data_IF_363104552473
#
_entry.id   IF_363104552473
#
_cell.length_a   1.000
_cell.length_b   1.000
_cell.length_c   1.000
_cell.angle_alpha   90.00
_cell.angle_beta   90.00
_cell.angle_gamma   90.00
#
_symmetry.space_group_name_H-M   'P 1'
#
loop_
_entity.id
_entity.type
_entity.pdbx_description
1 polymer ?
#
# COMPACT_ATOMS: atom_id res chain seq x y z
N UNK A 1 -22.51 1.34 -0.58
CA UNK A 1 -21.10 1.27 -1.03
C UNK A 1 -20.03 0.16 -0.45
N UNK A 2 -19.61 -1.12 -1.55
CA UNK A 2 -19.55 -1.82 -0.67
C UNK A 2 -17.73 -2.59 -1.33
N UNK A 3 -17.31 -2.74 0.24
CA UNK A 3 -15.57 -2.84 0.14
C UNK A 3 -15.00 -3.86 0.02
N UNK A 4 -13.83 -4.65 -0.25
CA UNK A 4 -12.82 -5.64 -0.21
C UNK A 4 -11.83 -4.94 0.86
N UNK A 5 -11.24 -5.65 2.00
CA UNK A 5 -10.49 -5.15 2.29
C UNK A 5 -9.10 -6.20 2.29
N UNK A 6 -7.71 -5.87 2.00
CA UNK A 6 -7.07 -6.89 1.97
C UNK A 6 -5.80 -6.70 2.74
N UNK A 7 -5.20 -7.38 3.03
CA UNK A 7 -3.96 -7.36 4.22
C UNK A 7 -2.88 -7.60 3.61
N UNK A 8 -1.84 -7.86 4.21
CA UNK A 8 -0.42 -7.91 3.64
C UNK A 8 -0.17 -8.42 2.36
N UNK A 9 0.44 -8.03 1.63
CA UNK A 9 0.84 -8.35 -0.05
C UNK A 9 2.34 -8.68 0.22
N UNK A 10 3.32 -8.11 0.45
CA UNK A 10 4.39 -8.37 0.42
C UNK A 10 5.17 -8.65 -1.09
N UNK A 11 5.14 -8.15 -2.00
CA UNK A 11 5.74 -8.42 -2.99
C UNK A 11 4.97 -9.12 -3.86
N UNK A 12 4.36 -10.01 -3.41
CA UNK A 12 3.78 -11.23 -3.93
C UNK A 12 2.33 -11.45 -5.17
N UNK A 13 2.45 -11.36 -6.34
CA UNK A 13 1.39 -10.44 -7.21
C UNK A 13 0.34 -11.35 -7.32
N UNK A 14 0.24 -12.59 -7.44
CA UNK A 14 -0.43 -13.82 -7.80
C UNK A 14 -2.09 -13.24 -6.96
N UNK A 15 -1.97 -13.46 -5.64
CA UNK A 15 -3.20 -13.16 -4.42
C UNK A 15 -3.25 -11.82 -4.41
N UNK A 16 -2.62 -10.85 -4.89
CA UNK A 16 -2.89 -9.89 -5.36
C UNK A 16 -3.78 -9.22 -6.62
N UNK A 17 -3.60 -10.01 -7.56
CA UNK A 17 -4.41 -9.66 -8.43
C UNK A 17 -5.31 -10.75 -8.48
N UNK A 18 -5.73 -11.37 -7.85
CA UNK A 18 -7.02 -12.20 -7.50
C UNK A 18 -7.86 -11.67 -6.66
N UNK A 19 -7.21 -10.68 -5.56
CA UNK A 19 -8.30 -9.83 -4.92
C UNK A 19 -8.41 -9.10 -5.91
N UNK A 20 -8.01 -7.85 -6.66
CA UNK A 20 -7.69 -7.14 -7.61
C UNK A 20 -9.37 -7.24 -8.02
N UNK A 21 -9.40 -8.56 -9.18
CA UNK A 21 -10.09 -8.97 -10.28
C UNK A 21 -11.65 -9.20 -9.31
N UNK A 22 -11.38 -10.10 -8.53
CA UNK A 22 -12.80 -10.46 -7.48
C UNK A 22 -13.35 -8.88 -7.52
N UNK A 23 -12.61 -7.89 -7.05
CA UNK A 23 -13.15 -6.50 -6.31
C UNK A 23 -13.85 -5.53 -7.90
N UNK A 24 -13.09 -5.95 -8.63
CA UNK A 24 -13.63 -5.55 -9.83
C UNK A 24 -14.92 -6.07 -10.78
N UNK A 25 -14.24 -7.67 -10.13
CA UNK A 25 -15.98 -7.92 -11.23
C UNK A 25 -17.29 -8.12 -10.07
N UNK A 26 -17.12 -7.77 -8.72
CA UNK A 26 -18.24 -7.68 -7.88
C UNK A 26 -18.29 -6.29 -7.53
N UNK A 27 -18.18 -5.22 -8.35
CA UNK A 27 -17.95 -3.41 -7.74
C UNK A 27 -17.71 -3.21 -6.49
N UNK A 28 -16.78 -3.93 -6.15
CA UNK A 28 -16.18 -3.28 -4.95
C UNK A 28 -15.32 -2.41 -4.94
N UNK A 29 -14.99 -1.34 -3.62
CA UNK A 29 -13.95 -0.95 -3.31
C UNK A 29 -12.67 -1.52 -2.78
N UNK A 30 -11.72 -1.59 -3.63
CA UNK A 30 -10.80 -2.40 -2.88
C UNK A 30 -10.09 -1.62 -2.10
N UNK A 31 -9.67 -1.92 -0.32
CA UNK A 31 -8.72 -1.11 0.47
C UNK A 31 -7.60 -1.82 0.86
N UNK A 32 -6.00 -1.08 0.59
CA UNK A 32 -5.60 -2.05 1.27
C UNK A 32 -4.68 -1.50 2.36
N UNK A 33 -4.27 -2.42 3.25
CA UNK A 33 -4.00 -1.93 4.38
C UNK A 33 -2.62 -1.76 4.58
N UNK A 34 -2.05 -1.62 3.47
CA UNK A 34 -0.27 -1.55 3.42
C UNK A 34 0.27 -3.10 3.18
N UNK A 35 1.55 -2.72 3.20
CA UNK A 35 2.43 -3.76 3.14
C UNK A 35 2.19 -4.50 1.94
N UNK A 36 2.84 -3.11 0.89
CA UNK A 36 2.48 -4.78 -0.55
C UNK A 36 3.67 -4.36 -0.97
N UNK A 37 4.79 -4.17 -0.35
CA UNK A 37 6.36 -3.90 -0.71
C UNK A 37 7.35 -5.14 0.31
N UNK A 38 8.44 -5.41 -0.16
CA UNK A 38 9.19 -5.94 1.00
C UNK A 38 9.15 -7.49 0.70
N UNK A 39 9.79 -8.49 1.32
CA UNK A 39 9.82 -9.75 0.83
C UNK A 39 9.78 -10.38 -0.50
N UNK A 40 8.86 -10.27 -0.79
CA UNK A 40 8.78 -10.61 -2.32
C UNK A 40 9.32 -9.47 -3.40
N UNK A 41 9.58 -10.53 -4.88
CA UNK A 41 10.21 -9.51 -6.01
C UNK A 41 9.15 -8.99 -6.64
N UNK A 42 8.20 -8.77 -6.20
CA UNK A 42 7.46 -8.68 -7.40
C UNK A 42 6.23 -7.01 -6.74
N UNK A 43 7.22 -6.19 -6.42
CA UNK A 43 6.59 -4.90 -5.56
C UNK A 43 6.43 -3.64 -6.62
N UNK A 44 7.35 -3.96 -7.59
CA UNK A 44 6.91 -3.00 -8.49
C UNK A 44 5.57 -3.02 -9.24
N UNK A 45 5.55 -4.20 -9.53
CA UNK A 45 4.41 -4.21 -10.42
C UNK A 45 2.67 -4.11 -9.60
N UNK A 46 3.23 -4.89 -8.18
CA UNK A 46 2.02 -4.65 -7.32
C UNK A 46 1.05 -3.29 -7.15
N UNK A 47 2.55 -2.41 -6.86
CA UNK A 47 2.70 -1.01 -6.22
C UNK A 47 1.69 0.10 -7.75
N UNK A 48 2.48 -0.33 -8.90
CA UNK A 48 1.50 0.45 -10.02
C UNK A 48 0.12 0.03 -10.51
N UNK A 49 0.07 -0.85 -10.20
CA UNK A 49 -1.25 -1.43 -10.53
C UNK A 49 -2.50 -0.64 -9.16
N UNK A 50 -1.68 -1.00 -8.26
CA UNK A 50 -2.36 0.06 -7.07
C UNK A 50 -2.78 1.21 -7.01
N UNK A 51 -1.70 2.01 -7.75
CA UNK A 51 -1.41 3.03 -7.83
C UNK A 51 -2.59 3.36 -9.03
N UNK A 52 -2.54 2.92 -10.42
CA UNK A 52 -3.45 2.93 -11.15
C UNK A 52 -5.05 2.80 -10.80
N UNK A 53 -5.34 2.23 -9.76
CA UNK A 53 -6.37 1.56 -9.24
C UNK A 53 -6.91 2.79 -8.43
N UNK A 54 -6.06 3.30 -7.57
CA UNK A 54 -6.50 4.42 -6.59
C UNK A 54 -7.13 5.72 -7.49
N UNK A 55 -6.04 5.82 -8.57
CA UNK A 55 -6.30 6.99 -9.47
C UNK A 55 -7.68 7.05 -10.32
N UNK A 56 -7.97 5.81 -10.40
CA UNK A 56 -9.13 5.42 -11.39
C UNK A 56 -10.48 5.90 -9.79
N UNK A 57 -10.39 5.70 -8.65
CA UNK A 57 -11.36 5.88 -7.88
C UNK A 57 -11.23 4.25 -7.29
N UNK A 58 -11.25 3.03 -7.73
CA UNK A 58 -11.13 1.92 -7.38
C UNK A 58 -10.85 1.67 -6.71
N UNK A 59 -9.47 2.00 -5.69
CA UNK A 59 -9.01 1.56 -3.98
C UNK A 59 -8.55 2.51 -3.81
N UNK A 60 -8.73 2.40 -2.31
CA UNK A 60 -8.05 3.48 -1.49
C UNK A 60 -6.35 2.28 -1.12
N UNK A 61 -5.48 3.71 0.04
CA UNK A 61 -4.39 2.64 0.86
C UNK A 61 -4.04 3.46 2.32
N UNK A 62 -4.21 2.57 3.26
CA UNK A 62 -3.67 3.28 4.37
C UNK A 62 -1.87 2.80 4.48
N UNK A 63 -1.19 3.46 5.03
CA UNK A 63 0.31 3.34 5.54
C UNK A 63 0.44 2.15 6.05
N UNK A 64 1.19 1.36 5.34
CA UNK A 64 1.45 0.35 5.96
C UNK A 64 3.09 0.68 6.76
N UNK A 65 3.67 -0.17 7.82
CA UNK A 65 4.88 -0.09 8.19
C UNK A 65 6.37 -0.11 7.39
N UNK A 66 6.29 -1.18 6.17
CA UNK A 66 7.27 -1.34 5.30
C UNK A 66 7.25 -0.06 4.34
N UNK A 67 5.96 0.89 3.44
CA UNK A 67 5.90 2.11 3.06
C UNK A 67 6.68 2.95 3.70
N UNK A 68 6.04 2.76 4.70
CA UNK A 68 6.63 4.11 5.51
C UNK A 68 8.17 3.93 5.73
N UNK A 69 9.30 3.09 5.95
CA UNK A 69 10.05 2.43 6.12
C UNK A 69 11.03 3.07 4.72
N UNK A 70 10.51 2.72 3.71
CA UNK A 70 10.62 2.68 2.39
C UNK A 70 10.75 3.84 1.48
N UNK A 71 9.81 4.74 2.14
CA UNK A 71 9.57 6.57 1.51
C UNK A 71 10.71 7.18 2.61
N UNK A 72 10.88 6.58 3.92
CA UNK A 72 11.54 7.48 4.36
C UNK A 72 13.11 7.34 3.86
N UNK A 73 13.39 6.22 3.21
CA UNK A 73 14.62 5.65 2.71
C UNK A 73 14.76 6.89 1.59
N UNK A 74 13.77 7.04 0.48
CA UNK A 74 13.53 7.77 -0.86
C UNK A 74 14.00 9.36 -0.33
N UNK A 75 13.38 9.57 1.11
CA UNK A 75 14.16 11.05 1.68
C UNK A 75 15.25 10.98 1.62
N UNK A 76 16.14 10.39 1.84
CA UNK A 76 17.36 10.02 2.45
C UNK A 76 17.44 10.00 3.44
N UNK A 77 16.69 9.65 4.93
CA UNK A 77 16.37 9.75 5.99
C UNK A 77 17.43 8.28 6.34
N UNK A 78 18.00 8.17 7.89
CA UNK A 78 18.40 7.45 8.19
C UNK A 78 17.47 5.80 8.23
N UNK A 79 17.73 4.88 7.63
CA UNK A 79 16.85 3.97 7.99
C UNK A 79 17.70 2.88 7.90
N UNK A 80 17.40 1.86 9.14
CA UNK A 80 18.28 0.29 9.22
C UNK A 80 16.93 -0.35 8.46
N UNK A 81 17.88 -0.93 7.11
CA UNK A 81 17.09 -1.83 6.68
C UNK A 81 17.53 -3.13 6.49
N UNK A 82 16.51 -3.82 6.64
CA UNK A 82 16.76 -5.66 7.11
C UNK A 82 16.66 -6.40 5.32
N UNK A 83 16.57 -7.74 5.55
CA UNK A 83 16.79 -7.98 4.24
C UNK A 83 15.86 -8.01 3.57
N UNK A 84 13.94 -7.93 3.80
CA UNK A 84 12.89 -7.81 3.14
C UNK A 84 12.83 -6.55 2.74
N UNK A 85 13.64 -5.18 3.20
CA UNK A 85 13.71 -4.17 2.55
C UNK A 85 14.56 -4.47 1.91
N UNK A 86 15.54 -4.73 1.07
CA UNK A 86 17.11 -4.99 0.52
C UNK A 86 16.41 -5.26 -0.86
N UNK A 87 15.02 -6.03 -1.16
CA UNK A 87 14.21 -6.77 -2.12
C UNK A 87 13.90 -5.99 -2.96
N UNK A 88 12.69 -4.43 -1.96
CA UNK A 88 12.44 -3.12 -2.75
C UNK A 88 13.50 -2.38 -3.07
N UNK A 89 14.18 -2.05 -2.29
CA UNK A 89 15.33 -0.73 -2.66
C UNK A 89 16.12 -1.29 -3.39
N UNK A 90 16.90 -2.81 -3.91
CA UNK A 90 17.53 -3.01 -4.78
C UNK A 90 16.88 -2.77 -6.36
N UNK A 91 15.48 -3.10 -6.07
CA UNK A 91 14.43 -2.92 -7.53
C UNK A 91 14.69 -1.64 -7.63
N UNK A 92 14.24 -0.90 -6.75
CA UNK A 92 13.97 0.97 -7.20
C UNK A 92 15.66 1.67 -7.43
N UNK A 93 16.68 0.77 -6.82
CA UNK A 93 18.22 1.68 -7.50
C UNK A 93 18.45 1.06 -8.67
N UNK A 94 17.98 0.33 -9.28
CA UNK A 94 17.82 -0.38 -11.10
C UNK A 94 16.57 0.06 -11.59
N UNK A 95 15.42 0.95 -11.15
CA UNK A 95 14.37 0.95 -11.81
C UNK A 95 13.53 2.04 -11.14
N UNK A 96 14.26 3.37 -11.90
CA UNK A 96 13.72 4.70 -11.47
C UNK A 96 12.05 4.76 -11.82
N UNK A 97 11.14 4.11 -12.63
CA UNK A 97 10.14 4.25 -12.59
C UNK A 97 9.29 3.67 -11.35
N UNK A 98 10.23 2.71 -10.40
CA UNK A 98 9.32 2.35 -9.37
C UNK A 98 9.35 3.34 -8.26
N UNK A 99 10.64 4.21 -8.23
CA UNK A 99 10.66 5.12 -7.14
C UNK A 99 9.80 5.91 -7.33
N UNK A 100 9.38 6.62 -8.81
CA UNK A 100 8.43 7.20 -9.22
C UNK A 100 6.64 7.24 -8.64
N UNK A 101 6.47 5.84 -9.56
CA UNK A 101 4.94 5.50 -9.19
C UNK A 101 4.94 5.31 -7.62
N UNK A 102 6.31 4.62 -6.52
CA UNK A 102 5.89 4.12 -5.54
C UNK A 102 5.22 5.73 -4.59
N UNK A 103 6.48 6.81 -4.67
CA UNK A 103 5.90 8.52 -4.33
C UNK A 103 4.74 8.96 -4.91
N UNK A 104 4.33 9.07 -5.95
CA UNK A 104 2.89 9.20 -6.42
C UNK A 104 1.46 8.46 -5.44
N UNK A 105 1.79 7.04 -5.08
CA UNK A 105 1.07 6.16 -4.83
C UNK A 105 1.06 6.86 -3.27
N UNK A 106 2.33 6.86 -2.25
CA UNK A 106 2.42 7.63 -0.95
C UNK A 106 1.77 8.75 -0.83
N UNK A 107 1.29 9.62 -1.92
CA UNK A 107 0.61 11.12 -1.32
C UNK A 107 -0.82 10.80 -1.68
N UNK A 108 -0.72 9.78 -1.74
CA UNK A 108 -2.50 9.75 -1.69
C UNK A 108 -2.41 8.46 -0.61
N UNK A 109 -1.96 7.69 0.19
CA UNK A 109 -2.08 6.93 1.18
C UNK A 109 -2.59 7.95 2.60
N UNK A 110 -3.39 6.66 2.96
CA UNK A 110 -4.18 7.66 4.29
C UNK A 110 -3.50 6.87 5.65
N UNK A 111 -3.82 7.57 6.75
CA UNK A 111 -2.93 7.20 8.14
C UNK A 111 -4.14 6.08 8.71
N UNK A 112 -5.45 6.24 8.11
CA UNK A 112 -6.31 5.25 8.55
C UNK A 112 -7.52 5.83 7.63
N UNK A 113 -8.51 4.89 6.99
CA UNK A 113 -10.16 5.34 6.21
C UNK A 113 -11.10 4.99 6.87
N UNK A 114 -11.86 6.18 7.11
CA UNK A 114 -13.41 5.39 8.15
C UNK A 114 -14.65 5.38 6.94
N UNK A 115 -15.49 4.32 7.37
CA UNK A 115 -16.68 3.74 7.11
C UNK A 115 -17.48 3.65 7.65
N UNK A 116 -18.54 5.04 7.43
CA UNK A 116 -19.35 5.54 8.27
C UNK A 116 -18.92 5.94 9.81
N UNK A 117 -20.02 5.87 10.69
CA UNK A 117 -19.63 6.34 12.02
C UNK A 117 -18.58 5.89 12.90
N UNK A 118 -18.49 4.13 12.84
CA UNK A 118 -18.01 3.58 13.59
C UNK A 118 -16.99 2.23 13.09
N UNK A 119 -16.55 2.80 11.79
CA UNK A 119 -15.56 1.98 11.10
C UNK A 119 -14.54 2.40 10.66
N UNK A 120 -13.31 1.91 11.54
CA UNK A 120 -12.49 2.50 11.07
C UNK A 120 -11.12 1.35 10.75
N UNK A 121 -10.40 1.94 9.55
CA UNK A 121 -9.47 0.46 9.09
C UNK A 121 -7.95 1.59 9.13
N UNK A 122 -7.35 0.40 9.88
CA UNK A 122 -5.59 0.98 9.86
C UNK A 122 -4.84 -0.13 9.95
N UNK A 123 -3.86 -0.25 9.85
CA UNK A 123 -2.45 -1.11 9.45
C UNK A 123 -2.06 -1.63 10.50
N UNK A 124 -2.21 -0.60 11.71
CA UNK A 124 -1.67 -1.48 13.01
C UNK A 124 -2.08 -1.00 14.12
N UNK A 125 -2.84 -0.61 14.13
CA UNK A 125 -3.78 0.23 15.28
C UNK A 125 -4.01 1.81 14.94
N UNK A 126 -4.97 2.23 15.78
CA UNK A 126 -5.24 4.02 15.74
C UNK A 126 -4.78 4.57 16.83
N UNK A 127 -4.49 5.72 17.08
CA UNK A 127 -4.30 6.64 18.39
C UNK A 127 -6.04 7.20 18.72
N UNK A 128 -6.38 6.66 19.63
CA UNK A 128 -7.49 7.32 20.21
C UNK A 128 -7.80 8.73 19.57
N UNK A 129 -7.32 9.57 19.60
CA UNK A 129 -7.41 10.60 18.92
C UNK A 129 -8.04 11.11 17.76
N UNK A 130 -7.67 10.23 16.99
CA UNK A 130 -8.33 9.84 15.69
C UNK A 130 -9.58 9.72 15.70
N UNK A 131 -10.37 8.81 16.83
CA UNK A 131 -11.57 8.33 17.00
C UNK A 131 -13.12 9.07 16.92
N UNK A 132 -12.33 10.51 17.28
CA UNK A 132 -13.44 12.21 17.72
C UNK A 132 -13.07 12.58 16.55
N UNK A 133 -12.59 12.49 16.09
CA UNK A 133 -12.03 13.84 14.49
C UNK A 133 -13.04 13.41 13.10
#
# INVERSE_FOLDING_TARGET
MRYLIIGDVHGVYAPFKRAVDFAMDNDLHLISVGDLVDNGPEGYKIVKEMNDLVKQGNASLVWGNHEYKIHRWILGNPVQLGPPNLVTTNEMETNQDFIEVFVELMQSAQDFIRLGESIYITHAGMNPEYWTS
#
